data_IF_573820250361
#
_entry.id   IF_573820250361
#
_cell.length_a   1.000
_cell.length_b   1.000
_cell.length_c   1.000
_cell.angle_alpha   90.00
_cell.angle_beta   90.00
_cell.angle_gamma   90.00
#
_symmetry.space_group_name_H-M   'P 1'
#
loop_
_entity.id
_entity.type
_entity.pdbx_description
1 polymer ?
#
# COMPACT_ATOMS: atom_id res chain seq x y z
N UNK A 1 -79.26 18.02 14.83
CA UNK A 1 -78.03 17.46 16.02
C UNK A 1 -77.19 16.82 14.98
N UNK A 2 -75.56 17.71 15.50
CA UNK A 2 -74.90 17.59 14.88
C UNK A 2 -74.06 16.61 14.12
N UNK A 3 -73.47 16.23 12.94
CA UNK A 3 -72.90 15.56 12.61
C UNK A 3 -71.66 15.94 12.61
N UNK A 4 -70.47 15.42 13.25
CA UNK A 4 -69.21 15.93 13.35
C UNK A 4 -68.43 14.97 12.23
N UNK A 5 -68.11 15.03 11.12
CA UNK A 5 -66.98 14.27 10.42
C UNK A 5 -65.58 14.87 10.66
N UNK A 6 -65.05 13.62 11.43
CA UNK A 6 -63.59 14.06 11.61
C UNK A 6 -62.55 13.30 10.54
N UNK A 7 -62.16 14.09 9.60
CA UNK A 7 -61.17 13.69 8.45
C UNK A 7 -59.40 13.53 9.68
N UNK A 8 -59.58 11.90 9.40
CA UNK A 8 -58.18 11.86 10.00
C UNK A 8 -57.42 11.67 9.03
N UNK A 9 -56.15 12.77 9.06
CA UNK A 9 -55.32 12.73 7.71
C UNK A 9 -54.11 11.66 7.99
N UNK A 10 -53.91 10.62 8.07
CA UNK A 10 -52.94 9.71 7.40
C UNK A 10 -51.57 10.17 7.01
N UNK A 11 -50.62 10.43 7.78
CA UNK A 11 -49.63 10.97 7.11
C UNK A 11 -48.60 9.37 6.70
N UNK A 12 -48.67 9.45 5.38
CA UNK A 12 -47.74 8.14 4.88
C UNK A 12 -46.48 8.78 4.51
N UNK A 13 -45.84 7.99 5.96
CA UNK A 13 -44.39 8.42 5.67
C UNK A 13 -43.64 7.37 5.14
N UNK A 14 -43.11 7.97 3.52
CA UNK A 14 -42.63 7.70 2.37
C UNK A 14 -41.28 7.88 2.87
N UNK A 15 -41.01 6.08 3.50
CA UNK A 15 -39.59 5.52 3.78
C UNK A 15 -39.13 5.72 2.50
N UNK A 16 -38.45 6.54 1.43
CA UNK A 16 -37.34 6.72 0.59
C UNK A 16 -36.60 5.21 0.56
N UNK A 17 -36.61 4.16 0.29
CA UNK A 17 -36.14 2.89 -0.18
C UNK A 17 -34.74 3.82 -0.86
N UNK A 18 -33.61 4.40 -0.27
CA UNK A 18 -32.84 4.21 -1.01
C UNK A 18 -32.57 2.86 -1.40
N UNK A 19 -32.80 2.97 -2.78
CA UNK A 19 -32.13 1.69 -3.64
C UNK A 19 -30.30 2.23 -3.46
N UNK A 20 -29.79 0.93 -2.78
CA UNK A 20 -28.32 0.49 -3.12
C UNK A 20 -28.33 0.65 -4.50
N UNK A 21 -27.60 1.65 -5.05
CA UNK A 21 -27.18 2.12 -6.07
C UNK A 21 -25.73 0.77 -6.24
N UNK A 22 -25.87 -0.06 -7.29
CA UNK A 22 -24.63 -1.05 -7.43
C UNK A 22 -23.71 -0.06 -7.70
N UNK A 23 -22.53 -0.12 -6.56
CA UNK A 23 -21.54 0.80 -7.09
C UNK A 23 -20.06 -0.11 -7.80
N UNK A 24 -19.43 0.57 -8.18
CA UNK A 24 -18.53 0.29 -8.80
C UNK A 24 -17.03 0.33 -8.23
N UNK A 25 -16.13 -0.45 -7.91
CA UNK A 25 -15.10 -0.51 -7.83
C UNK A 25 -14.10 -0.78 -8.99
N UNK A 26 -12.45 -0.13 -8.95
CA UNK A 26 -11.70 -0.24 -9.65
C UNK A 26 -10.20 -0.87 -8.73
N UNK A 27 -10.04 -2.55 -9.58
CA UNK A 27 -9.07 -3.25 -8.87
C UNK A 27 -7.76 -3.45 -9.67
N UNK A 28 -6.86 -2.71 -9.28
CA UNK A 28 -5.60 -2.65 -9.61
C UNK A 28 -5.06 -3.97 -9.49
N UNK A 29 -4.64 -5.22 -9.87
CA UNK A 29 -3.93 -6.17 -9.78
C UNK A 29 -2.49 -6.78 -11.11
N UNK A 30 -1.79 -7.13 -11.16
CA UNK A 30 -0.55 -7.11 -11.86
C UNK A 30 -1.01 -8.51 -12.92
N UNK A 31 -1.86 -9.07 -12.21
CA UNK A 31 -2.16 -10.15 -13.35
C UNK A 31 -4.13 -9.60 -13.60
N UNK A 32 -4.60 -8.86 -13.36
CA UNK A 32 -5.58 -8.65 -13.68
C UNK A 32 -6.60 -9.19 -12.66
N UNK A 33 -8.21 -9.72 -13.48
CA UNK A 33 -8.82 -10.38 -13.09
C UNK A 33 -8.17 -12.20 -12.46
N UNK A 34 -6.95 -12.66 -12.89
CA UNK A 34 -6.28 -13.71 -12.55
C UNK A 34 -5.29 -13.45 -10.97
N UNK A 35 -5.04 -12.18 -10.56
CA UNK A 35 -4.21 -12.58 -9.35
C UNK A 35 -5.13 -11.82 -7.99
N UNK A 36 -4.43 -12.57 -7.08
CA UNK A 36 -4.45 -12.41 -5.80
C UNK A 36 -5.25 -11.01 -4.87
N UNK A 37 -4.50 -9.94 -5.48
CA UNK A 37 -5.54 -8.64 -4.98
C UNK A 37 -6.77 -8.53 -5.62
N UNK A 38 -7.01 -8.93 -6.71
CA UNK A 38 -8.86 -9.14 -7.68
C UNK A 38 -9.27 -10.24 -6.72
N UNK A 39 -8.74 -11.35 -6.43
CA UNK A 39 -9.42 -12.59 -5.76
C UNK A 39 -9.56 -12.33 -4.08
N UNK A 40 -9.02 -11.28 -3.69
CA UNK A 40 -9.18 -10.73 -2.22
C UNK A 40 -10.55 -9.59 -2.34
N UNK A 41 -10.50 -9.18 -3.57
CA UNK A 41 -11.86 -7.95 -4.10
C UNK A 41 -12.89 -8.72 -3.89
N UNK A 42 -13.17 -9.94 -4.49
CA UNK A 42 -14.28 -10.50 -4.73
C UNK A 42 -14.56 -11.68 -3.68
N UNK A 43 -13.94 -11.56 -2.18
CA UNK A 43 -14.54 -11.77 -0.82
C UNK A 43 -15.05 -10.77 -0.39
N UNK A 44 -14.14 -9.64 -0.54
CA UNK A 44 -14.77 -7.84 0.16
C UNK A 44 -16.25 -7.65 -0.44
N UNK A 45 -16.25 -7.64 -1.87
CA UNK A 45 -17.61 -7.37 -2.56
C UNK A 45 -18.54 -8.07 -1.58
N UNK A 46 -18.63 -9.69 -1.78
CA UNK A 46 -19.31 -10.27 -0.94
C UNK A 46 -20.00 -10.19 0.28
N UNK A 47 -18.84 -9.44 1.33
CA UNK A 47 -18.99 -9.25 2.72
C UNK A 47 -19.65 -7.55 2.84
N UNK A 48 -19.44 -6.98 1.85
CA UNK A 48 -20.19 -5.32 1.33
C UNK A 48 -21.48 -5.55 1.09
N UNK A 49 -21.83 -6.48 0.73
CA UNK A 49 -23.09 -7.13 0.74
C UNK A 49 -24.25 -7.13 2.41
N UNK A 50 -23.58 -7.54 2.89
CA UNK A 50 -23.64 -7.88 4.28
C UNK A 50 -23.50 -5.90 5.15
N UNK A 51 -22.92 -5.29 4.50
CA UNK A 51 -23.06 -3.76 4.72
C UNK A 51 -23.80 -2.58 4.18
N UNK A 52 -24.74 -3.78 3.24
CA UNK A 52 -25.74 -2.75 2.53
C UNK A 52 -25.04 -2.29 1.25
N UNK A 53 -23.82 -2.80 0.57
CA UNK A 53 -23.39 -2.35 -1.06
C UNK A 53 -23.57 -3.41 -1.48
N UNK A 54 -23.17 -3.34 -2.96
CA UNK A 54 -23.49 -3.96 -4.28
C UNK A 54 -22.68 -3.84 -5.32
N UNK A 55 -21.06 -4.78 -5.01
CA UNK A 55 -20.06 -3.94 -5.16
C UNK A 55 -20.06 -4.71 -7.04
N UNK A 56 -20.22 -4.02 -7.96
CA UNK A 56 -19.20 -4.79 -9.64
C UNK A 56 -17.84 -4.23 -9.25
N UNK A 57 -16.96 -5.05 -9.67
CA UNK A 57 -15.88 -5.24 -9.46
C UNK A 57 -15.05 -4.89 -11.32
N UNK A 58 -14.59 -4.35 -11.34
CA UNK A 58 -13.74 -3.94 -12.67
C UNK A 58 -11.99 -4.02 -12.79
N UNK A 59 -11.65 -5.17 -13.35
CA UNK A 59 -9.87 -5.32 -13.21
C UNK A 59 -9.14 -4.54 -14.14
N UNK A 60 -7.60 -4.04 -13.40
CA UNK A 60 -7.05 -3.33 -14.53
C UNK A 60 -5.91 -4.20 -14.06
N UNK A 61 -5.08 -4.17 -15.10
CA UNK A 61 -3.40 -4.34 -15.05
C UNK A 61 -2.57 -3.18 -14.95
N UNK A 62 -3.31 -1.38 -15.33
CA UNK A 62 -2.77 -0.17 -15.46
C UNK A 62 -2.94 0.47 -13.76
N UNK A 63 -2.10 0.26 -13.09
CA UNK A 63 -2.63 1.11 -11.77
C UNK A 63 -3.21 2.51 -12.29
N UNK A 64 -2.11 3.23 -13.05
CA UNK A 64 -2.39 4.56 -13.24
C UNK A 64 -4.07 4.64 -14.16
N UNK A 65 -4.39 3.63 -14.76
CA UNK A 65 -5.81 3.88 -15.06
C UNK A 65 -6.72 3.68 -14.16
N UNK A 66 -6.62 2.60 -13.13
CA UNK A 66 -8.01 2.74 -12.48
C UNK A 66 -7.75 4.08 -11.19
N UNK A 67 -6.50 4.28 -11.25
CA UNK A 67 -6.46 5.71 -10.35
C UNK A 67 -7.22 6.55 -10.83
N UNK A 68 -7.00 7.21 -12.00
CA UNK A 68 -7.82 7.69 -12.92
C UNK A 68 -9.31 7.48 -13.07
N UNK A 69 -9.70 6.07 -13.44
CA UNK A 69 -11.05 5.79 -13.59
C UNK A 69 -12.03 6.32 -12.40
N UNK A 70 -11.03 5.93 -11.39
CA UNK A 70 -11.82 6.84 -10.09
C UNK A 70 -11.56 8.01 -9.19
N UNK A 71 -11.16 8.68 -9.88
CA UNK A 71 -10.70 10.31 -10.08
C UNK A 71 -12.05 10.64 -10.94
N UNK A 72 -12.30 10.19 -11.53
CA UNK A 72 -13.06 10.38 -12.88
C UNK A 72 -14.87 10.33 -12.87
N UNK A 73 -14.58 9.63 -11.66
CA UNK A 73 -16.23 9.22 -11.07
C UNK A 73 -16.95 7.84 -11.79
N UNK A 74 -15.70 7.08 -12.97
CA UNK A 74 -16.44 6.05 -13.13
C UNK A 74 -16.18 4.73 -12.56
N UNK A 75 -15.70 4.52 -11.17
CA UNK A 75 -15.54 3.84 -10.03
C UNK A 75 -15.70 4.76 -8.93
N UNK A 76 -16.85 3.92 -8.07
CA UNK A 76 -17.18 4.64 -7.12
C UNK A 76 -16.05 4.16 -5.67
N UNK A 77 -15.72 3.11 -6.08
CA UNK A 77 -14.55 2.76 -5.15
C UNK A 77 -12.82 2.17 -5.99
N UNK A 78 -12.39 2.68 -5.58
CA UNK A 78 -10.69 1.66 -6.28
C UNK A 78 -9.92 1.07 -4.74
N UNK A 79 -9.20 -0.27 -5.53
CA UNK A 79 -8.19 -0.77 -4.50
C UNK A 79 -6.61 -0.67 -5.36
N UNK A 80 -5.76 0.34 -4.68
CA UNK A 80 -4.55 0.51 -5.56
C UNK A 80 -3.72 -0.21 -4.50
N UNK A 81 -2.32 0.68 -4.64
CA UNK A 81 -1.43 -0.10 -3.80
C UNK A 81 -1.20 1.61 -2.87
N UNK A 82 -1.01 1.73 -1.60
CA UNK A 82 -0.53 2.67 -0.91
C UNK A 82 0.24 3.78 -1.14
N UNK A 83 1.45 3.19 -1.75
CA UNK A 83 2.09 4.23 -2.23
C UNK A 83 1.39 5.10 -3.62
N UNK A 84 0.50 4.85 -4.15
CA UNK A 84 -0.23 5.25 -5.25
C UNK A 84 -1.46 6.00 -4.39
N UNK A 85 -2.49 5.44 -3.24
CA UNK A 85 -3.22 5.89 -2.38
C UNK A 85 -2.50 6.86 -1.76
N UNK A 86 -2.20 7.53 -1.66
CA UNK A 86 -1.25 8.24 -1.03
C UNK A 86 -2.00 9.53 -1.30
N UNK A 87 -1.82 10.01 -2.43
CA UNK A 87 -3.10 11.01 -3.22
C UNK A 87 -4.20 11.07 -2.97
N UNK A 88 -4.43 10.59 -2.41
CA UNK A 88 -6.11 10.68 -1.71
C UNK A 88 -6.25 10.98 -0.16
N UNK A 89 -5.37 10.22 0.69
CA UNK A 89 -5.07 9.92 1.96
C UNK A 89 -3.43 9.88 2.24
N UNK A 90 -2.91 10.84 2.94
CA UNK A 90 -1.71 11.10 3.23
C UNK A 90 -1.18 9.94 4.82
N UNK A 91 -2.04 10.29 5.06
CA UNK A 91 -2.19 9.60 6.82
C UNK A 91 -1.82 7.79 6.22
N UNK A 92 -2.53 6.84 5.55
CA UNK A 92 -2.00 5.61 5.36
C UNK A 92 -1.36 5.84 4.25
N UNK A 93 -1.71 6.26 3.01
CA UNK A 93 -0.25 6.55 2.45
C UNK A 93 0.99 6.58 2.53
N UNK A 94 1.35 6.96 3.89
CA UNK A 94 2.69 7.08 4.67
C UNK A 94 3.20 5.58 5.17
N UNK A 95 2.10 4.91 5.44
CA UNK A 95 2.50 3.51 6.25
C UNK A 95 3.70 2.97 4.99
N UNK A 96 3.95 3.33 3.65
CA UNK A 96 4.85 2.88 2.78
C UNK A 96 6.06 3.44 2.77
N UNK A 97 6.50 4.50 3.92
CA UNK A 97 7.37 5.61 4.00
C UNK A 97 8.91 4.52 4.22
N UNK A 98 10.17 5.07 3.47
CA UNK A 98 10.91 3.86 3.23
C UNK A 98 12.02 4.23 4.56
N UNK A 99 11.89 2.61 5.15
CA UNK A 99 12.40 1.96 6.12
C UNK A 99 11.07 2.19 7.86
N UNK A 100 9.87 2.75 7.34
CA UNK A 100 8.88 3.05 8.17
C UNK A 100 8.45 1.60 9.69
N UNK A 101 8.70 0.32 8.40
CA UNK A 101 7.95 -0.84 9.22
C UNK A 101 8.99 -1.51 8.64
N UNK A 102 10.14 -2.68 9.78
CA UNK A 102 11.10 -3.41 9.82
C UNK A 102 10.44 -4.59 9.25
N UNK A 103 9.58 -5.16 9.68
CA UNK A 103 8.82 -6.23 9.91
C UNK A 103 7.50 -6.80 9.09
N UNK A 104 7.63 -7.78 9.22
CA UNK A 104 5.95 -8.31 9.00
C UNK A 104 5.23 -8.10 9.90
N UNK A 105 5.68 -8.41 11.03
CA UNK A 105 4.69 -8.45 12.79
C UNK A 105 4.56 -6.81 12.79
N UNK A 106 5.41 -5.84 12.25
CA UNK A 106 5.36 -4.53 12.41
C UNK A 106 4.26 -4.01 11.68
N UNK A 107 3.94 -4.80 10.29
CA UNK A 107 3.38 -4.14 9.83
C UNK A 107 1.92 -4.85 9.82
N UNK A 108 1.93 -5.99 10.81
CA UNK A 108 0.55 -6.58 11.34
C UNK A 108 -0.05 -5.67 12.25
N UNK A 109 0.26 -5.64 13.03
CA UNK A 109 0.47 -4.14 13.92
C UNK A 109 -0.18 -3.08 13.64
N UNK A 110 0.11 -2.01 12.47
CA UNK A 110 -0.07 -1.08 12.11
C UNK A 110 -1.22 -1.26 11.43
N UNK A 111 -1.35 -2.03 10.11
CA UNK A 111 -2.57 -2.62 9.59
C UNK A 111 -3.78 -2.57 10.29
N UNK A 112 -3.63 -3.96 11.31
CA UNK A 112 -5.17 -4.13 12.44
C UNK A 112 -5.43 -2.69 12.85
N UNK A 113 -4.12 -1.80 13.29
CA UNK A 113 -4.72 -0.59 14.22
C UNK A 113 -5.52 0.05 13.12
N UNK A 114 -5.53 0.53 11.88
CA UNK A 114 -6.53 1.07 10.61
C UNK A 114 -7.77 0.69 11.14
N UNK A 115 -8.09 -0.42 11.78
CA UNK A 115 -9.43 -0.42 12.20
C UNK A 115 -9.86 0.16 13.09
N UNK A 116 -9.17 0.78 14.13
CA UNK A 116 -9.99 1.31 14.99
C UNK A 116 -10.39 2.95 15.35
N UNK A 117 -11.63 2.52 15.51
CA UNK A 117 -12.38 3.76 15.61
C UNK A 117 -12.23 5.27 15.29
N UNK A 118 -10.96 5.20 16.72
CA UNK A 118 -10.51 6.28 17.25
C UNK A 118 -9.53 7.19 15.97
N UNK A 119 -9.21 6.44 15.02
CA UNK A 119 -8.68 6.77 13.66
C UNK A 119 -9.74 7.31 12.63
N UNK A 120 -10.57 7.41 12.45
CA UNK A 120 -12.02 7.05 11.52
C UNK A 120 -11.59 8.84 11.06
N UNK A 121 -11.75 9.76 11.79
CA UNK A 121 -11.00 10.89 11.07
C UNK A 121 -10.05 11.10 10.20
N UNK A 122 -9.21 10.35 10.76
CA UNK A 122 -7.51 10.57 9.78
C UNK A 122 -7.88 9.93 8.20
N UNK A 123 -8.72 8.24 8.43
CA UNK A 123 -9.37 7.98 7.20
C UNK A 123 -9.93 9.14 5.74
N UNK A 124 -10.28 9.87 6.45
CA UNK A 124 -10.88 10.68 5.50
C UNK A 124 -9.88 12.15 5.21
N UNK A 125 -10.25 12.29 3.76
CA UNK A 125 -9.17 13.72 3.46
C UNK A 125 -10.29 13.70 1.80
N UNK A 126 -10.18 15.14 1.38
CA UNK A 126 -10.57 15.39 0.01
C UNK A 126 -11.42 15.18 -0.42
N UNK A 127 -12.65 14.68 0.02
CA UNK A 127 -13.70 14.01 -0.41
C UNK A 127 -13.81 12.57 -0.36
N UNK A 128 -12.51 11.91 0.07
CA UNK A 128 -12.07 10.19 -0.17
C UNK A 128 -12.30 10.12 1.07
N UNK A 129 -12.67 8.73 1.28
CA UNK A 129 -12.32 7.76 2.60
C UNK A 129 -11.66 6.51 2.37
N UNK A 130 -10.69 6.15 2.88
CA UNK A 130 -10.26 5.03 3.31
C UNK A 130 -11.04 4.12 3.65
N UNK A 131 -11.60 3.22 2.84
CA UNK A 131 -12.38 1.94 3.73
C UNK A 131 -11.69 0.74 3.95
N UNK A 132 -10.21 0.58 3.65
CA UNK A 132 -9.37 -0.71 4.16
C UNK A 132 -7.94 -0.34 3.77
N UNK A 133 -7.21 -0.96 4.60
CA UNK A 133 -5.85 -1.11 4.50
C UNK A 133 -5.18 -2.67 4.49
N UNK A 134 -4.31 -2.87 3.80
CA UNK A 134 -4.09 -4.68 3.62
C UNK A 134 -2.37 -4.58 3.69
N UNK A 135 -1.94 -5.49 3.42
CA UNK A 135 -0.45 -5.11 3.24
C UNK A 135 -0.48 -6.30 1.62
N UNK A 136 0.82 -5.91 0.79
CA UNK A 136 1.07 -6.43 -0.54
C UNK A 136 2.86 -6.99 -0.05
N UNK A 137 3.37 -6.88 1.18
CA UNK A 137 4.56 -7.32 1.64
C UNK A 137 5.48 -6.66 1.45
N UNK A 138 6.53 -7.05 2.50
CA UNK A 138 8.03 -6.49 2.11
C UNK A 138 8.23 -5.97 0.82
N UNK A 139 9.16 -5.32 0.39
CA UNK A 139 9.48 -4.87 -0.23
C UNK A 139 10.96 -4.65 0.00
N UNK A 140 11.60 -6.03 -1.03
CA UNK A 140 13.46 -5.45 -1.24
C UNK A 140 13.87 -5.35 -2.48
N UNK A 141 15.22 -5.02 -1.92
CA UNK A 141 16.13 -4.44 -3.30
C UNK A 141 16.41 -5.37 -3.80
N UNK A 142 16.32 -5.75 -5.24
CA UNK A 142 16.78 -6.62 -6.36
C UNK A 142 17.83 -6.17 -7.23
N UNK A 143 19.10 -6.74 -7.19
CA UNK A 143 20.06 -6.50 -8.13
C UNK A 143 20.72 -7.25 -9.05
N UNK A 144 20.89 -6.43 -10.49
CA UNK A 144 21.11 -7.33 -11.46
C UNK A 144 22.52 -7.94 -11.62
N UNK A 145 23.32 -7.69 -10.19
CA UNK A 145 24.67 -7.84 -9.80
C UNK A 145 24.54 -7.78 -8.48
N UNK A 146 25.36 -8.95 -8.13
CA UNK A 146 25.42 -9.50 -6.41
C UNK A 146 26.65 -8.15 -6.41
N UNK A 147 27.40 -8.05 -6.88
CA UNK A 147 28.61 -7.12 -6.39
C UNK A 147 28.20 -5.49 -5.84
N UNK A 148 26.79 -5.18 -6.17
CA UNK A 148 25.79 -4.10 -5.56
C UNK A 148 25.55 -4.52 -4.16
N UNK A 149 26.32 -4.60 -3.39
CA UNK A 149 26.21 -5.02 -1.57
C UNK A 149 26.12 -3.85 -0.83
N UNK A 150 26.19 -2.70 -0.90
CA UNK A 150 26.73 -2.15 -0.14
C UNK A 150 25.75 -0.61 -1.23
N UNK A 151 25.57 0.73 0.05
CA UNK A 151 24.89 1.52 -0.16
C UNK A 151 26.24 2.77 -1.42
N UNK A 152 27.52 2.63 -1.07
CA UNK A 152 28.42 3.11 -1.87
C UNK A 152 28.42 2.40 -3.12
N UNK A 153 28.04 1.09 -3.42
CA UNK A 153 28.14 0.62 -4.47
C UNK A 153 27.00 0.45 -5.34
N UNK A 154 26.02 1.40 -5.30
CA UNK A 154 24.95 1.69 -5.41
C UNK A 154 24.97 3.10 -6.24
N UNK A 155 26.28 3.66 -5.57
CA UNK A 155 26.14 4.93 -6.63
C UNK A 155 26.52 4.91 -8.19
N UNK A 156 26.30 5.59 -9.49
CA UNK A 156 26.61 5.35 -10.53
C UNK A 156 25.19 4.39 -11.19
N UNK A 157 24.77 3.50 -10.30
CA UNK A 157 23.92 2.78 -10.69
C UNK A 157 22.23 3.17 -10.96
N UNK A 158 21.83 2.37 -12.16
CA UNK A 158 20.49 3.33 -12.62
C UNK A 158 19.38 2.01 -11.89
N UNK A 159 18.34 2.99 -11.03
CA UNK A 159 17.63 2.58 -9.87
C UNK A 159 16.46 2.90 -10.67
N UNK A 160 15.11 1.61 -10.77
CA UNK A 160 13.87 2.10 -11.32
C UNK A 160 13.42 2.85 -9.72
N UNK A 161 12.66 3.63 -10.10
CA UNK A 161 11.80 4.47 -9.51
C UNK A 161 10.22 5.20 -10.04
N UNK A 162 9.40 4.88 -8.92
CA UNK A 162 7.75 4.89 -9.90
C UNK A 162 7.91 6.35 -10.51
N UNK A 163 7.08 6.37 -11.58
CA UNK A 163 6.70 7.43 -11.89
C UNK A 163 6.27 8.91 -10.92
N UNK A 164 5.23 7.77 -9.94
CA UNK A 164 4.31 8.88 -9.25
C UNK A 164 5.17 9.19 -7.85
N UNK A 165 6.26 8.33 -7.51
CA UNK A 165 6.42 8.66 -5.90
C UNK A 165 7.97 9.09 -6.21
N UNK A 166 7.69 10.60 -5.54
CA UNK A 166 9.18 11.59 -5.31
C UNK A 166 9.75 10.96 -4.24
N UNK A 167 9.07 10.04 -3.22
CA UNK A 167 9.89 9.61 -2.03
C UNK A 167 11.08 8.90 -2.39
N UNK A 168 10.96 8.08 -3.47
CA UNK A 168 11.94 7.03 -3.84
C UNK A 168 13.13 7.79 -4.58
N UNK A 169 13.07 9.03 -5.89
CA UNK A 169 13.88 9.16 -6.36
C UNK A 169 14.80 10.52 -5.48
N UNK A 170 14.29 10.90 -4.47
CA UNK A 170 14.81 11.43 -3.22
C UNK A 170 15.76 10.96 -2.67
N UNK A 171 15.55 9.65 -2.36
CA UNK A 171 16.38 8.75 -1.46
C UNK A 171 17.60 7.75 -2.62
N UNK A 172 16.76 7.93 -4.01
CA UNK A 172 17.80 6.64 -4.76
C UNK A 172 18.93 8.22 -5.04
N UNK A 173 18.95 9.65 -5.13
CA UNK A 173 19.56 10.49 -6.02
C UNK A 173 20.33 10.81 -4.65
N UNK A 174 19.87 10.84 -3.50
CA UNK A 174 20.93 10.42 -1.85
C UNK A 174 21.67 9.51 -1.96
N UNK A 175 21.42 8.41 -2.16
CA UNK A 175 22.34 7.32 -2.14
C UNK A 175 23.46 7.15 -3.75
N UNK A 176 23.35 8.49 -4.13
CA UNK A 176 24.47 8.53 -5.93
C UNK A 176 24.02 8.07 -7.02
N UNK A 177 22.50 7.12 -6.58
CA UNK A 177 22.49 6.46 -7.59
C UNK A 177 21.13 6.92 -8.90
N UNK A 178 21.06 6.92 -10.26
CA UNK A 178 20.82 7.13 -11.42
C UNK A 178 19.13 6.56 -11.52
N UNK A 179 18.17 7.69 -10.89
CA UNK A 179 16.49 7.06 -10.60
C UNK A 179 16.10 7.06 -12.30
N UNK A 180 15.62 6.56 -12.70
CA UNK A 180 14.95 5.43 -14.17
C UNK A 180 13.58 5.81 -14.09
N UNK A 181 12.86 6.38 -14.54
CA UNK A 181 11.30 6.48 -14.24
C UNK A 181 10.84 5.19 -14.88
N UNK A 182 9.87 4.79 -14.01
CA UNK A 182 9.13 3.44 -14.50
C UNK A 182 7.67 3.57 -14.11
N UNK A 183 7.05 2.66 -14.87
CA UNK A 183 5.84 2.32 -13.60
C UNK A 183 5.42 0.61 -13.32
N UNK A 184 4.55 0.19 -12.86
CA UNK A 184 4.65 -1.22 -12.26
C UNK A 184 4.27 -1.89 -13.87
N UNK A 185 3.89 -1.54 -14.85
CA UNK A 185 3.91 -2.27 -16.27
C UNK A 185 5.38 -2.25 -17.16
N UNK A 186 6.04 -1.50 -17.26
CA UNK A 186 6.91 -1.32 -17.56
C UNK A 186 8.81 -1.70 -16.49
N UNK A 187 8.81 -1.47 -15.23
CA UNK A 187 9.54 -1.90 -14.34
C UNK A 187 10.37 -3.30 -14.43
N UNK A 188 9.47 -4.51 -14.63
CA UNK A 188 10.20 -5.86 -14.88
C UNK A 188 10.95 -6.10 -16.31
N UNK A 189 10.05 -5.15 -17.09
CA UNK A 189 10.06 -5.47 -18.36
C UNK A 189 11.66 -4.66 -18.76
N UNK A 190 12.22 -3.72 -17.99
CA UNK A 190 13.57 -2.85 -18.02
C UNK A 190 14.76 -3.35 -16.94
N UNK A 191 13.76 -3.64 -16.11
CA UNK A 191 15.13 -4.79 -15.40
C UNK A 191 15.56 -5.46 -16.20
N UNK A 192 14.21 -6.54 -16.62
CA UNK A 192 14.56 -8.29 -17.02
C UNK A 192 15.73 -7.88 -18.16
N UNK A 193 15.53 -6.77 -19.05
CA UNK A 193 16.43 -6.29 -20.44
C UNK A 193 17.76 -5.53 -19.95
N UNK A 194 18.11 -5.61 -18.52
CA UNK A 194 18.98 -5.12 -18.04
C UNK A 194 19.30 -3.13 -17.99
N UNK A 195 18.35 -2.69 -18.48
CA UNK A 195 17.88 -1.33 -18.67
C UNK A 195 18.21 -0.51 -17.36
N UNK A 196 17.85 -1.11 -16.21
CA UNK A 196 18.06 -1.05 -14.85
C UNK A 196 18.82 -2.27 -14.45
N UNK A 197 19.50 -1.52 -13.24
CA UNK A 197 20.19 -2.11 -12.45
C UNK A 197 19.82 -2.62 -10.66
N UNK A 198 18.66 -1.76 -10.60
CA UNK A 198 18.74 -1.70 -9.47
C UNK A 198 16.73 -1.68 -9.36
N UNK A 199 16.12 -2.34 -8.68
CA UNK A 199 14.66 -2.16 -8.41
C UNK A 199 14.46 -2.27 -6.86
N UNK A 200 13.04 -2.51 -6.07
CA UNK A 200 12.90 -1.96 -5.29
C UNK A 200 11.23 -2.86 -5.41
N UNK A 201 11.25 -3.85 -4.83
CA UNK A 201 9.47 -4.67 -4.74
C UNK A 201 9.47 -5.33 -4.26
N UNK A 202 7.78 -5.78 -4.15
CA UNK A 202 7.52 -6.73 -2.94
C UNK A 202 7.99 -8.08 -3.95
N UNK A 203 8.10 -9.05 -2.59
CA UNK A 203 8.14 -10.30 -3.50
C UNK A 203 6.60 -11.36 -4.39
N UNK A 204 6.27 -10.45 -4.19
CA UNK A 204 4.46 -10.62 -4.45
C UNK A 204 4.81 -10.48 -6.25
N UNK A 205 5.52 -9.33 -6.56
CA UNK A 205 5.70 -9.07 -7.98
C UNK A 205 6.83 -10.34 -8.40
N UNK A 206 7.40 -11.02 -7.92
CA UNK A 206 8.46 -11.70 -8.60
C UNK A 206 8.76 -12.73 -9.52
N UNK A 207 7.04 -12.87 -9.54
CA UNK A 207 6.72 -14.20 -10.34
C UNK A 207 6.12 -13.66 -11.57
N UNK A 208 4.71 -12.60 -11.33
CA UNK A 208 4.27 -11.66 -12.14
C UNK A 208 4.89 -11.15 -13.14
N UNK A 209 5.85 -10.54 -12.46
CA UNK A 209 7.11 -10.16 -12.96
C UNK A 209 7.96 -10.33 -14.31
N UNK A 210 8.58 -11.82 -13.86
CA UNK A 210 9.24 -12.77 -13.73
C UNK A 210 10.69 -12.35 -13.69
N UNK A 211 11.08 -11.77 -12.67
CA UNK A 211 12.34 -10.82 -11.93
C UNK A 211 13.46 -11.76 -12.09
N UNK A 212 13.30 -13.07 -12.00
CA UNK A 212 14.00 -14.05 -12.22
C UNK A 212 15.23 -13.72 -13.32
N UNK A 213 14.41 -13.60 -14.58
CA UNK A 213 15.28 -13.26 -15.86
C UNK A 213 15.96 -11.85 -15.51
N UNK A 214 15.92 -11.14 -15.24
CA UNK A 214 17.01 -10.56 -14.85
C UNK A 214 17.66 -10.18 -13.56
N UNK A 215 17.48 -10.47 -12.43
CA UNK A 215 18.67 -11.48 -12.15
C UNK A 215 19.31 -12.18 -12.53
N UNK A 216 18.68 -13.20 -13.50
CA UNK A 216 19.85 -14.50 -13.82
C UNK A 216 20.79 -14.98 -12.90
N UNK A 217 21.91 -15.55 -13.41
CA UNK A 217 23.16 -16.49 -12.21
C UNK A 217 23.32 -15.12 -11.52
N UNK A 218 24.07 -13.58 -11.68
CA UNK A 218 24.82 -12.77 -10.96
C UNK A 218 23.72 -11.88 -10.38
N UNK A 219 22.84 -11.87 -9.91
CA UNK A 219 21.85 -11.06 -9.60
C UNK A 219 21.41 -11.42 -7.69
N UNK A 220 20.99 -11.01 -7.06
CA UNK A 220 20.46 -10.71 -6.11
C UNK A 220 19.22 -10.05 -5.65
N UNK A 221 18.77 -10.54 -4.81
CA UNK A 221 17.44 -10.20 -3.75
C UNK A 221 18.79 -9.40 -2.23
N UNK A 222 18.29 -8.40 -1.88
CA UNK A 222 18.50 -8.07 -1.00
C UNK A 222 17.63 -8.71 0.46
N UNK A 223 18.42 -9.75 1.09
CA UNK A 223 17.19 -9.84 2.38
C UNK A 223 17.38 -8.45 3.50
N UNK A 224 16.93 -7.50 3.20
CA UNK A 224 16.79 -6.43 4.19
C UNK A 224 15.30 -5.58 3.60
N UNK A 225 14.34 -5.76 4.62
CA UNK A 225 13.02 -5.01 3.68
C UNK A 225 13.33 -3.64 3.68
N UNK A 226 12.90 -2.57 2.88
CA UNK A 226 12.86 -1.37 2.42
C UNK A 226 11.73 -0.47 2.82
N UNK A 227 10.66 -1.27 2.59
CA UNK A 227 9.55 -0.42 2.76
C UNK A 227 8.67 -1.72 2.74
N UNK A 228 7.52 -1.28 3.78
CA UNK A 228 6.52 -2.36 3.98
C UNK A 228 5.34 -2.00 2.67
N UNK A 229 4.88 -2.20 1.74
CA UNK A 229 4.03 -1.71 0.61
C UNK A 229 2.34 -2.16 1.02
N UNK A 230 1.57 -1.18 0.99
CA UNK A 230 0.35 -1.62 1.63
C UNK A 230 -0.47 -2.00 0.68
N UNK A 231 -1.86 -1.84 0.56
CA UNK A 231 -2.87 -1.89 -0.60
C UNK A 231 -4.03 -1.39 0.17
N UNK A 232 -4.62 -0.34 -0.37
CA UNK A 232 -5.74 0.70 -0.36
C UNK A 232 -6.86 0.49 -0.67
N UNK A 233 -7.86 0.43 0.27
CA UNK A 233 -9.71 0.71 -0.69
C UNK A 233 -9.33 1.73 -0.55
N UNK A 234 -9.82 2.73 -1.40
CA UNK A 234 -10.47 4.05 -1.03
C UNK A 234 -11.82 4.64 -1.63
N UNK A 235 -12.72 4.79 -1.07
CA UNK A 235 -13.90 4.83 -1.81
C UNK A 235 -14.46 6.52 -1.74
N UNK A 236 -15.58 6.77 -2.94
CA UNK A 236 -16.20 8.32 -2.12
C UNK A 236 -17.60 7.39 -1.65
N UNK A 237 -17.62 8.09 -0.28
CA UNK A 237 -18.28 7.83 0.76
C UNK A 237 -19.72 8.66 0.74
N UNK A 238 -19.66 9.22 0.15
CA UNK A 238 -21.44 9.27 -0.68
C UNK A 238 -21.69 8.49 -1.53
N UNK A 239 -21.35 7.60 -1.92
CA UNK A 239 -21.59 6.58 -3.02
C UNK A 239 -21.94 5.21 -2.03
N UNK A 240 -21.54 5.34 -0.88
CA UNK A 240 -22.22 4.02 0.16
C UNK A 240 -22.90 4.45 0.95
N UNK A 241 -23.66 3.14 2.30
CA UNK A 241 -24.50 3.86 3.11
C UNK A 241 -23.18 4.45 4.30
N UNK A 242 -24.27 5.02 5.21
CA UNK A 242 -23.25 5.49 6.47
C UNK A 242 -22.62 4.36 7.24
N UNK A 243 -21.56 4.85 7.52
CA UNK A 243 -21.02 3.87 8.42
C UNK A 243 -19.93 2.94 7.74
N UNK A 244 -20.08 2.81 6.52
CA UNK A 244 -19.90 1.76 5.53
C UNK A 244 -18.24 1.58 5.83
N UNK A 245 -17.60 2.74 5.77
CA UNK A 245 -15.60 2.65 5.63
C UNK A 245 -15.30 2.12 6.99
N UNK A 246 -16.18 2.38 7.82
CA UNK A 246 -16.26 1.74 9.36
C UNK A 246 -15.90 0.14 8.86
N UNK A 247 -17.17 -0.34 8.97
CA UNK A 247 -17.54 -1.89 9.02
C UNK A 247 -16.42 -2.30 7.85
N UNK A 248 -15.90 -1.29 6.73
CA UNK A 248 -15.06 -2.50 6.14
C UNK A 248 -13.48 -2.01 6.46
N UNK A 249 -12.95 -1.59 7.09
CA UNK A 249 -11.78 -1.44 7.86
C UNK A 249 -11.77 -3.00 8.73
N UNK A 250 -12.76 -2.99 9.15
CA UNK A 250 -12.98 -3.63 10.49
C UNK A 250 -12.52 -5.00 9.76
N UNK A 251 -13.62 -5.21 8.67
CA UNK A 251 -13.51 -6.40 8.19
C UNK A 251 -11.91 -6.75 7.36
N UNK A 252 -11.40 -5.61 6.65
CA UNK A 252 -10.36 -5.90 6.11
C UNK A 252 -9.36 -6.37 7.16
N UNK A 253 -8.85 -5.27 8.28
CA UNK A 253 -8.37 -6.20 9.75
C UNK A 253 -8.26 -7.34 10.18
N UNK A 254 -9.36 -7.99 9.71
CA UNK A 254 -9.80 -9.42 9.98
C UNK A 254 -9.49 -10.49 9.16
N UNK A 255 -9.08 -9.80 7.79
CA UNK A 255 -8.14 -10.67 6.70
C UNK A 255 -6.64 -11.02 6.77
N UNK A 256 -5.91 -9.95 7.87
CA UNK A 256 -4.73 -9.79 8.04
C UNK A 256 -3.91 -10.96 8.28
N UNK A 257 -3.84 -11.96 9.15
CA UNK A 257 -3.48 -12.97 9.25
C UNK A 257 -3.40 -14.41 7.43
N UNK A 258 -4.86 -13.83 7.26
CA UNK A 258 -4.68 -14.71 5.68
C UNK A 258 -3.53 -14.09 4.61
N UNK A 259 -3.60 -12.70 4.55
CA UNK A 259 -2.67 -12.27 3.55
C UNK A 259 -1.56 -12.22 4.21
N UNK A 260 -0.63 -12.00 5.44
CA UNK A 260 0.58 -12.56 5.80
C UNK A 260 1.00 -13.69 5.45
N UNK A 261 -0.10 -14.62 5.53
CA UNK A 261 0.20 -16.06 5.27
C UNK A 261 0.92 -16.59 3.51
N UNK A 262 -0.02 -15.69 2.88
CA UNK A 262 0.33 -15.62 1.55
C UNK A 262 1.76 -14.96 1.28
N UNK A 263 1.81 -13.46 1.85
CA UNK A 263 3.16 -13.01 1.95
C UNK A 263 4.13 -13.93 1.91
N UNK A 264 4.59 -14.50 3.04
CA UNK A 264 5.27 -15.39 3.97
C UNK A 264 5.36 -16.74 2.99
N UNK A 265 4.32 -17.42 2.43
CA UNK A 265 4.48 -18.23 1.09
C UNK A 265 5.37 -17.62 -0.05
N UNK A 266 4.60 -16.76 -0.67
CA UNK A 266 5.12 -16.13 -1.23
C UNK A 266 6.92 -15.54 -1.41
N UNK A 267 7.62 -15.11 -0.33
CA UNK A 267 8.82 -14.62 -0.03
C UNK A 267 9.54 -16.24 0.15
N UNK A 268 9.08 -17.02 0.53
CA UNK A 268 9.79 -18.57 0.74
C UNK A 268 9.53 -19.47 -0.86
N UNK A 269 9.04 -18.75 -1.87
CA UNK A 269 8.97 -19.34 -2.98
C UNK A 269 9.85 -18.77 -3.56
N UNK A 270 10.76 -17.98 -3.45
CA UNK A 270 11.99 -17.10 -4.15
C UNK A 270 13.49 -18.09 -3.74
N UNK A 271 13.75 -18.87 -4.76
CA UNK A 271 14.82 -19.92 -4.63
C UNK A 271 15.87 -18.92 -3.77
N UNK A 272 16.35 -19.84 -3.05
CA UNK A 272 17.42 -19.74 -2.09
C UNK A 272 18.59 -18.82 -2.61
N UNK A 273 18.92 -19.63 -4.01
CA UNK A 273 20.18 -19.05 -4.64
C UNK A 273 20.34 -17.36 -4.98
N UNK A 274 18.98 -16.52 -4.62
CA UNK A 274 18.79 -15.40 -5.32
C UNK A 274 19.52 -15.01 -3.82
N UNK A 275 19.03 -14.98 -2.03
CA UNK A 275 19.22 -14.16 -1.58
C UNK A 275 20.14 -14.16 -1.19
N UNK A 276 20.48 -12.50 -1.01
CA UNK A 276 21.73 -12.23 -0.36
C UNK A 276 21.44 -11.42 1.11
N UNK A 277 22.25 -11.87 2.11
CA UNK A 277 22.50 -10.99 3.20
C UNK A 277 23.43 -9.41 3.71
N UNK A 278 22.60 -8.63 4.29
CA UNK A 278 23.78 -7.14 4.29
C UNK A 278 24.97 -7.86 5.33
N UNK A 279 26.13 -6.87 5.17
CA UNK A 279 27.08 -7.53 6.46
C UNK A 279 26.50 -6.63 7.43
N UNK A 280 27.04 -7.32 8.63
CA UNK A 280 26.19 -6.56 10.34
C UNK A 280 26.40 -5.38 10.39
N UNK A 281 27.68 -4.69 9.87
CA UNK A 281 28.43 -3.73 9.86
C UNK A 281 27.84 -2.29 8.72
N UNK A 282 27.30 -2.82 7.93
CA UNK A 282 26.56 -2.35 6.99
C UNK A 282 25.29 -1.85 6.86
N UNK A 283 24.44 -2.67 7.86
CA UNK A 283 23.04 -2.50 8.22
C UNK A 283 22.76 -1.13 8.93
N UNK A 284 23.62 -0.78 9.80
CA UNK A 284 23.51 0.92 10.31
C UNK A 284 23.25 1.91 9.32
N UNK A 285 24.30 1.74 8.33
CA UNK A 285 24.14 2.61 7.38
C UNK A 285 22.85 3.12 7.00
N UNK A 286 22.53 2.17 6.46
CA UNK A 286 21.00 1.62 5.90
C UNK A 286 19.82 2.07 6.78
N UNK A 287 19.69 1.92 7.82
CA UNK A 287 18.80 2.26 8.99
C UNK A 287 18.99 4.11 8.93
N UNK A 288 20.49 4.19 9.75
CA UNK A 288 20.78 6.47 8.93
C UNK A 288 19.91 6.61 7.76
N UNK A 289 20.38 6.08 6.56
CA UNK A 289 19.96 6.25 5.59
C UNK A 289 18.33 6.87 5.77
N UNK A 290 17.54 5.85 5.65
CA UNK A 290 16.06 5.25 5.89
C UNK A 290 15.62 6.52 7.14
N UNK A 291 16.09 6.96 8.42
CA UNK A 291 15.67 7.50 8.69
C UNK A 291 15.79 9.09 8.47
N UNK A 292 17.53 9.52 8.27
CA UNK A 292 17.04 11.08 7.47
C UNK A 292 16.71 10.87 6.41
N UNK A 293 16.05 10.24 5.42
CA UNK A 293 14.89 9.98 4.70
C UNK A 293 13.56 10.23 4.91
N UNK A 294 13.19 9.52 6.48
CA UNK A 294 11.65 9.84 6.80
C UNK A 294 11.86 10.73 7.12
N UNK A 295 12.51 11.78 7.95
CA UNK A 295 12.81 12.91 8.54
C UNK A 295 12.29 14.27 7.35
N UNK A 296 13.01 13.97 6.43
CA UNK A 296 13.49 15.20 5.42
C UNK A 296 12.13 15.47 4.49
N UNK A 297 11.84 14.10 4.33
CA UNK A 297 10.26 13.74 3.27
C UNK A 297 8.82 14.22 4.46
N UNK A 298 8.99 14.14 5.69
CA UNK A 298 7.96 14.26 6.45
C UNK A 298 8.29 16.14 6.46
N UNK A 299 9.23 17.03 6.52
CA UNK A 299 9.42 18.24 6.20
C UNK A 299 9.02 18.92 4.91
N UNK A 300 9.44 17.96 4.32
CA UNK A 300 8.85 18.40 2.30
C UNK A 300 7.19 18.36 2.67
N UNK A 301 6.40 17.44 3.55
CA UNK A 301 5.31 17.39 3.54
C UNK A 301 4.79 16.21 2.55
N UNK A 302 5.79 15.26 2.14
CA UNK A 302 5.89 13.75 1.15
C UNK A 302 4.86 12.79 1.96
N UNK A 303 5.63 12.57 3.38
CA UNK A 303 5.23 11.85 4.38
C UNK A 303 4.35 12.64 5.73
N UNK A 304 3.18 12.14 6.24
CA UNK A 304 2.51 12.27 7.26
C UNK A 304 2.97 12.54 8.46
N UNK A 305 3.06 13.52 9.25
CA UNK A 305 3.40 13.56 10.41
C UNK A 305 3.01 12.96 12.02
N UNK A 306 1.91 12.75 11.61
CA UNK A 306 0.88 11.61 12.76
C UNK A 306 1.72 10.38 12.42
N UNK A 307 1.24 9.99 10.88
CA UNK A 307 1.92 8.68 10.76
C UNK A 307 3.33 8.56 11.14
N UNK A 308 4.19 9.10 10.95
CA UNK A 308 5.45 9.02 10.70
C UNK A 308 6.20 8.93 12.79
N UNK A 309 5.21 9.74 13.45
CA UNK A 309 5.13 9.49 14.64
C UNK A 309 5.07 7.65 15.39
N UNK A 310 3.33 7.37 15.00
CA UNK A 310 3.04 6.41 15.00
C UNK A 310 4.24 4.74 14.37
N UNK A 311 5.02 4.91 13.56
CA UNK A 311 6.02 4.51 12.84
C UNK A 311 6.53 4.46 13.93
N UNK A 312 7.48 5.17 14.08
CA UNK A 312 8.41 5.58 15.22
C UNK A 312 8.27 4.36 16.42
N UNK A 313 7.56 4.75 16.94
CA UNK A 313 6.75 4.31 18.26
C UNK A 313 6.76 2.55 18.00
N UNK A 314 6.03 2.50 16.71
CA UNK A 314 6.31 0.30 16.48
C UNK A 314 7.47 0.22 16.34
N UNK A 315 8.55 0.78 15.52
CA UNK A 315 9.70 0.41 15.17
C UNK A 315 10.69 0.39 17.10
N UNK A 316 10.07 1.18 17.52
CA UNK A 316 10.90 1.07 19.25
C UNK A 316 10.05 0.20 19.85
N UNK A 317 9.11 -0.22 19.39
CA UNK A 317 8.66 -1.95 20.69
C UNK A 317 9.02 -2.62 20.19
N UNK A 318 9.43 -2.56 18.95
CA UNK A 318 10.03 -3.93 18.55
C UNK A 318 11.40 -4.06 18.71
N UNK A 319 12.45 -3.13 18.53
CA UNK A 319 13.56 -3.10 18.83
C UNK A 319 13.91 -1.91 19.54
N UNK A 320 13.73 -1.64 20.51
CA UNK A 320 14.50 -0.45 21.78
C UNK A 320 15.47 -0.32 21.51
N UNK A 321 16.21 -1.00 21.20
CA UNK A 321 18.10 -0.81 21.11
C UNK A 321 18.21 -0.36 19.96
N UNK A 322 17.53 -0.17 18.89
CA UNK A 322 18.08 0.96 17.91
C UNK A 322 18.08 2.24 18.45
N UNK A 323 19.82 3.12 17.44
CA UNK A 323 19.61 3.95 18.32
C UNK A 323 18.78 5.09 17.51
N UNK A 324 17.72 4.67 16.99
CA UNK A 324 16.20 5.97 16.49
C UNK A 324 15.63 6.22 17.71
N UNK A 325 15.49 5.50 18.54
CA UNK A 325 14.80 5.10 20.00
C UNK A 325 14.98 6.33 20.41
N UNK A 326 16.18 6.91 20.92
CA UNK A 326 16.80 7.69 21.80
C UNK A 326 16.14 9.12 21.04
N UNK A 327 16.28 9.59 19.79
CA UNK A 327 16.31 10.52 19.00
C UNK A 327 14.43 10.88 18.74
N UNK A 328 14.58 12.30 18.58
CA UNK A 328 13.08 12.92 18.98
C UNK A 328 12.71 13.89 18.34
N UNK A 329 14.13 14.23 16.77
CA UNK A 329 13.44 14.52 15.58
C UNK A 329 13.13 14.07 14.81
N UNK A 330 12.28 13.12 14.60
CA UNK A 330 11.66 12.18 13.88
C UNK A 330 10.11 12.25 14.15
#
# INVERSE_FOLDING_TARGET
MNIKMKMALAASAVALATSAQAQTMCVFDLLGAQGDSYSMMKDYALAAKGWGADITLKAYTDERVASEDFKAGQCDAVALTGIRARQFNSFTGSIDAIGGLPSNAAAKLIISLMANPKLAPDMVSQGYEIAGVTTLGSAYIMVNDRSINTLSKAAGKRFGVLDYDKAQAIVVQKVGAQPVSVDLLTIGGKFNNGQIDIIGLPALAFKPLELYKGLGNKGAVIRFPVVQVTGDIVIRPDKFPAGYGQKSRTWVASQIDKEMALINKTEKSIDAKYWMDIAANDKVGYVKLMREARIDLTKQGIYNKKMMSILKKVRCQQDPTSFECALTDE
#
